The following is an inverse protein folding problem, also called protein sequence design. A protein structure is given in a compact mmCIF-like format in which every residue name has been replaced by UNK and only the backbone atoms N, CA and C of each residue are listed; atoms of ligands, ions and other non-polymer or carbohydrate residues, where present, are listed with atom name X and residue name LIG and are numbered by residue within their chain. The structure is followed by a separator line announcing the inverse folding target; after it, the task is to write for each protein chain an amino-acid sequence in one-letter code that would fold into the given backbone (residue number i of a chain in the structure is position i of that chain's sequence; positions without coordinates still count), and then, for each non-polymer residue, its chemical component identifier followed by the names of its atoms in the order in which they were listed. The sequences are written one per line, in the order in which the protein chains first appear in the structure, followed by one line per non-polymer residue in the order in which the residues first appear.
data_IF_025786609942
#
_entry.id   IF_025786609942
#
_cell.length_a   1.000
_cell.length_b   1.000
_cell.length_c   1.000
_cell.angle_alpha   90.00
_cell.angle_beta   90.00
_cell.angle_gamma   90.00
#
_symmetry.space_group_name_H-M   'P 1'
#
loop_
_entity.id
_entity.type
_entity.pdbx_description
1 polymer ?
#
# COMPACT_ATOMS: atom_id res chain seq x y z
N UNK A 1 17.37 -15.15 18.65
CA UNK A 1 15.77 -15.41 18.84
C UNK A 1 15.36 -14.30 19.65
N UNK A 2 15.41 -13.30 20.08
CA UNK A 2 14.62 -12.07 20.35
C UNK A 2 13.73 -11.14 19.50
N UNK A 3 14.65 -10.87 18.42
CA UNK A 3 13.76 -10.42 17.84
C UNK A 3 12.51 -11.38 16.66
N UNK A 4 13.06 -12.72 16.83
CA UNK A 4 11.89 -13.52 16.10
C UNK A 4 10.78 -13.52 16.71
N UNK A 5 11.11 -14.00 18.36
CA UNK A 5 9.85 -13.94 19.22
C UNK A 5 8.83 -12.64 19.29
N UNK A 6 9.97 -11.39 19.74
CA UNK A 6 9.12 -9.88 19.31
C UNK A 6 8.20 -9.69 18.24
N UNK A 7 8.94 -10.13 17.07
CA UNK A 7 8.10 -9.77 15.86
C UNK A 7 6.22 -10.66 15.69
N UNK A 8 6.73 -11.73 16.11
CA UNK A 8 5.89 -12.74 16.00
C UNK A 8 4.93 -12.49 16.53
N UNK A 9 4.64 -11.73 17.85
CA UNK A 9 4.07 -11.75 19.18
C UNK A 9 3.48 -10.05 18.17
N UNK A 10 3.88 -9.24 17.87
CA UNK A 10 3.46 -8.08 17.80
C UNK A 10 2.78 -8.08 16.21
N UNK A 11 3.00 -9.31 15.38
CA UNK A 11 2.00 -9.56 14.60
C UNK A 11 0.99 -10.61 14.14
N UNK A 12 1.05 -10.95 15.34
CA UNK A 12 0.14 -12.57 15.45
C UNK A 12 -1.49 -11.88 14.89
N UNK A 13 -2.26 -10.88 15.29
CA UNK A 13 -3.30 -10.26 14.74
C UNK A 13 -3.45 -9.91 13.05
N UNK A 14 -2.40 -10.21 12.92
CA UNK A 14 -2.15 -9.66 11.63
C UNK A 14 -1.85 -10.41 10.10
N UNK A 15 -1.78 -12.10 11.15
CA UNK A 15 -1.22 -13.09 10.56
C UNK A 15 -2.01 -13.09 9.12
N UNK A 16 -1.23 -13.90 7.61
CA UNK A 16 -1.44 -13.74 6.26
C UNK A 16 -0.74 -12.34 5.50
N UNK A 17 -0.45 -11.31 6.72
CA UNK A 17 -0.13 -9.90 6.00
C UNK A 17 1.79 -10.26 5.79
N UNK A 18 2.15 -9.40 4.80
CA UNK A 18 4.10 -8.86 4.73
C UNK A 18 4.18 -7.78 5.56
N UNK A 19 4.38 -8.00 6.78
CA UNK A 19 4.44 -6.51 7.28
C UNK A 19 5.92 -6.11 7.22
N UNK A 20 6.27 -4.95 6.78
CA UNK A 20 7.76 -4.26 6.65
C UNK A 20 7.89 -3.84 7.75
N UNK A 21 9.36 -4.41 8.24
CA UNK A 21 9.92 -4.01 9.43
C UNK A 21 11.19 -2.98 9.35
N UNK A 22 11.12 -2.03 10.23
CA UNK A 22 12.44 -0.87 10.07
C UNK A 22 13.40 -1.57 11.50
N UNK A 23 14.32 -1.93 11.61
CA UNK A 23 15.66 -2.41 12.61
C UNK A 23 16.44 -1.71 12.13
N UNK A 24 16.64 -0.59 13.78
CA UNK A 24 17.52 0.04 13.52
C UNK A 24 18.52 -1.03 14.73
N UNK A 25 19.97 -1.14 14.29
CA UNK A 25 20.66 -1.58 15.11
C UNK A 25 21.76 -0.81 15.57
N UNK A 26 22.22 -0.59 17.07
CA UNK A 26 23.01 -0.33 17.80
C UNK A 26 24.37 -0.90 17.73
N UNK A 27 25.85 -0.11 18.10
CA UNK A 27 27.22 -0.66 18.42
C UNK A 27 27.01 -1.44 19.70
N UNK A 28 26.22 -1.64 20.51
CA UNK A 28 26.34 -2.70 21.43
C UNK A 28 25.76 -3.91 21.25
N UNK A 29 25.37 -4.16 20.20
CA UNK A 29 24.38 -5.07 19.66
C UNK A 29 22.90 -5.25 19.91
N UNK A 30 22.47 -3.54 20.49
CA UNK A 30 20.93 -3.79 20.90
C UNK A 30 20.69 -3.31 19.28
N UNK A 31 19.02 -3.78 19.70
CA UNK A 31 18.28 -3.38 18.27
C UNK A 31 17.08 -2.66 18.76
N UNK A 32 16.47 -1.73 17.99
CA UNK A 32 14.57 -1.27 18.20
C UNK A 32 14.52 -1.61 16.47
N UNK A 33 13.18 -2.15 16.85
CA UNK A 33 12.53 -2.42 15.25
C UNK A 33 10.72 -1.35 15.42
N UNK A 34 10.59 -1.18 14.38
CA UNK A 34 9.54 -0.49 14.14
C UNK A 34 8.69 -1.26 12.72
N UNK A 35 7.49 -1.30 13.10
CA UNK A 35 6.28 -2.33 12.24
C UNK A 35 5.87 -1.35 11.64
N UNK A 36 5.42 -1.10 10.40
CA UNK A 36 5.12 -0.48 9.43
C UNK A 36 3.53 -1.32 9.04
N UNK A 37 2.65 -0.29 8.23
CA UNK A 37 1.50 -0.72 8.13
C UNK A 37 2.03 -1.81 6.58
N UNK A 38 0.36 -3.34 6.38
CA UNK A 38 1.37 -3.73 5.25
C UNK A 38 1.62 -2.81 3.62
N UNK A 39 2.12 -3.99 2.86
CA UNK A 39 2.30 -3.11 1.41
C UNK A 39 0.94 -2.29 0.67
N UNK A 40 1.00 -1.26 0.42
CA UNK A 40 -0.22 -0.86 -0.64
C UNK A 40 -0.44 -2.14 -1.66
N UNK A 41 0.46 -2.57 -2.54
CA UNK A 41 0.19 -3.36 -3.28
C UNK A 41 -0.58 -4.43 -2.54
N UNK A 42 -0.52 -5.02 -1.48
CA UNK A 42 -1.07 -5.99 -1.12
C UNK A 42 -2.35 -5.86 -0.53
N UNK A 43 -2.52 -4.91 -0.07
CA UNK A 43 -3.91 -4.49 0.35
C UNK A 43 -4.91 -4.35 -0.89
N UNK A 44 -4.14 -3.34 -1.86
CA UNK A 44 -5.11 -3.49 -3.42
C UNK A 44 -5.72 -4.28 -3.61
N UNK A 45 -4.34 -5.64 -4.05
CA UNK A 45 -4.59 -6.73 -4.55
C UNK A 45 -5.64 -8.00 -4.26
N UNK A 46 -5.98 -7.80 -2.82
CA UNK A 46 -6.88 -8.27 -1.39
C UNK A 46 -8.43 -7.84 -1.27
N UNK A 47 -8.14 -6.27 -1.68
CA UNK A 47 -9.35 -5.87 -2.17
C UNK A 47 -10.16 -5.83 -3.21
N UNK A 48 -8.91 -6.15 -4.41
CA UNK A 48 -9.54 -6.38 -6.04
C UNK A 48 -9.93 -7.62 -6.11
N UNK A 49 -9.34 -9.26 -5.29
CA UNK A 49 -9.85 -10.11 -5.25
C UNK A 49 -8.85 -10.92 -6.30
N UNK A 50 -7.46 -9.95 -6.47
CA UNK A 50 -6.89 -10.52 -7.45
C UNK A 50 -5.04 -11.51 -6.63
N UNK A 51 -4.22 -12.17 -7.18
CA UNK A 51 -3.24 -12.62 -6.56
C UNK A 51 -2.21 -11.91 -7.26
N UNK A 52 -2.21 -11.47 -8.58
CA UNK A 52 -1.33 -10.57 -9.50
C UNK A 52 -1.65 -9.27 -9.69
N UNK A 53 -0.71 -8.69 -9.32
CA UNK A 53 -0.95 -7.16 -10.53
C UNK A 53 -0.75 -7.34 -12.42
N UNK A 54 -0.85 -6.45 -12.92
CA UNK A 54 -1.07 -6.68 -14.06
C UNK A 54 0.79 -6.50 -14.81
N UNK A 55 0.72 -7.20 -15.84
CA UNK A 55 2.11 -7.00 -16.62
C UNK A 55 2.01 -5.66 -17.31
N UNK A 56 1.18 -5.08 -17.78
CA UNK A 56 0.76 -4.24 -18.58
C UNK A 56 -0.42 -3.32 -17.75
N UNK A 57 0.20 -2.72 -16.59
CA UNK A 57 -0.81 -1.48 -16.23
C UNK A 57 -1.49 -0.70 -16.83
N UNK A 58 -1.65 -0.36 -18.05
CA UNK A 58 -1.96 0.77 -18.67
C UNK A 58 -2.87 0.39 -19.63
N UNK A 59 -2.53 -1.01 -20.05
CA UNK A 59 -3.30 -1.92 -21.18
C UNK A 59 -4.21 -3.05 -20.91
N UNK A 60 -3.90 -3.32 -19.62
CA UNK A 60 -4.06 -4.98 -19.22
C UNK A 60 -4.84 -4.51 -17.70
N UNK A 61 -6.02 -4.03 -17.12
CA UNK A 61 -6.89 -3.91 -15.99
C UNK A 61 -6.87 -5.32 -15.69
N UNK A 62 -6.71 -5.73 -14.33
CA UNK A 62 -6.86 -6.67 -13.54
C UNK A 62 -7.87 -6.53 -12.59
N UNK A 63 -7.98 -5.57 -12.12
CA UNK A 63 -9.14 -5.74 -10.93
C UNK A 63 -9.70 -4.15 -10.54
N UNK A 64 -10.81 -3.95 -9.87
CA UNK A 64 -11.83 -2.84 -9.48
C UNK A 64 -12.00 -2.86 -8.45
N UNK A 65 -11.30 -1.96 -7.62
CA UNK A 65 -11.90 -1.22 -6.29
C UNK A 65 -12.54 -0.34 -6.24
N UNK A 66 -13.46 0.03 -4.90
CA UNK A 66 -14.62 0.75 -5.04
C UNK A 66 -13.86 2.13 -4.05
N UNK A 67 -14.25 3.51 -4.09
CA UNK A 67 -13.66 4.61 -3.24
C UNK A 67 -13.95 4.22 -1.97
N UNK A 68 -14.70 3.24 -1.04
CA UNK A 68 -15.02 3.41 0.34
C UNK A 68 -13.66 2.29 0.54
N UNK A 69 -13.31 0.98 -0.41
CA UNK A 69 -11.56 -0.05 -0.02
C UNK A 69 -10.93 1.32 0.05
N UNK A 70 -10.62 2.07 -0.98
CA UNK A 70 -10.01 3.13 -1.40
C UNK A 70 -9.18 3.42 -0.27
N UNK A 71 -10.75 4.49 0.74
CA UNK A 71 -10.57 5.29 1.99
C UNK A 71 -10.19 4.17 3.06
N UNK A 72 -10.66 2.68 3.19
CA UNK A 72 -10.08 1.98 4.07
C UNK A 72 -8.27 1.90 3.98
N UNK A 73 -8.12 1.73 2.87
CA UNK A 73 -6.60 1.41 2.84
C UNK A 73 -6.33 2.63 3.03
N UNK A 74 -6.35 3.53 2.60
CA UNK A 74 -5.53 5.17 2.86
C UNK A 74 -5.67 5.33 4.18
N UNK A 75 -6.98 4.87 4.94
CA UNK A 75 -6.95 5.42 6.45
C UNK A 75 -5.63 4.24 7.47
N UNK A 76 -5.64 2.86 6.96
CA UNK A 76 -4.99 2.33 7.47
C UNK A 76 -3.64 2.12 7.46
N UNK A 77 -3.12 2.64 6.18
CA UNK A 77 -1.48 3.59 5.77
C UNK A 77 -1.43 4.39 6.11
N UNK A 78 -2.57 5.49 6.55
CA UNK A 78 -2.16 7.21 7.07
C UNK A 78 -1.16 7.16 7.76
N UNK A 79 -0.72 6.27 9.56
CA UNK A 79 0.34 6.81 10.08
C UNK A 79 1.82 6.40 9.18
N UNK A 80 2.01 5.89 7.77
CA UNK A 80 3.55 5.28 7.68
C UNK A 80 2.93 6.80 6.41
N UNK A 81 2.18 7.49 5.85
CA UNK A 81 1.84 8.44 4.95
C UNK A 81 2.57 9.63 5.27
N UNK A 82 3.32 9.97 4.72
CA UNK A 82 3.80 11.94 4.65
C UNK A 82 2.56 12.75 4.35
N UNK A 83 1.31 12.60 4.14
CA UNK A 83 0.68 13.34 4.09
C UNK A 83 -0.69 13.38 5.18
N UNK A 84 -1.03 14.50 5.39
CA UNK A 84 -1.85 14.65 6.59
C UNK A 84 -3.65 14.80 6.59
N UNK A 85 -4.16 14.61 4.91
CA UNK A 85 -5.42 14.34 4.55
C UNK A 85 -5.61 12.67 4.03
N UNK A 86 -6.83 12.53 4.72
CA UNK A 86 -7.04 11.39 4.01
C UNK A 86 -7.62 10.94 2.42
N UNK A 87 -7.74 12.59 1.65
CA UNK A 87 -7.40 12.49 0.59
C UNK A 87 -6.80 12.47 -0.54
N UNK A 88 -5.37 12.74 0.17
CA UNK A 88 -4.45 12.92 -0.05
C UNK A 88 -3.40 11.60 -0.30
N UNK A 89 -3.78 10.53 1.23
CA UNK A 89 -3.69 9.46 1.09
C UNK A 89 -4.23 8.22 0.26
N UNK A 90 -5.59 8.87 -0.06
CA UNK A 90 -6.38 8.21 -1.35
C UNK A 90 -5.37 8.29 -2.51
N UNK A 91 -4.94 9.99 -2.92
CA UNK A 91 -4.44 9.87 -4.37
C UNK A 91 -3.17 9.00 -4.72
N UNK A 92 -2.09 8.91 -3.32
CA UNK A 92 -1.05 8.25 -3.05
C UNK A 92 -1.60 6.65 -3.90
N UNK A 93 -2.53 5.90 -2.78
CA UNK A 93 -3.26 4.89 -2.97
C UNK A 93 -3.67 4.46 -4.73
N UNK A 94 -4.07 5.84 -5.00
CA UNK A 94 -4.64 5.77 -6.50
C UNK A 94 -3.77 5.27 -7.21
N UNK A 95 -2.66 6.06 -7.06
CA UNK A 95 -1.56 5.63 -8.01
C UNK A 95 -0.87 4.73 -8.19
N UNK A 96 -0.78 4.42 -6.92
CA UNK A 96 -0.51 2.25 -6.88
C UNK A 96 -1.37 1.93 -7.58
N UNK A 97 -2.67 1.83 -7.32
CA UNK A 97 -3.33 0.86 -8.12
C UNK A 97 -3.15 1.13 -9.39
N UNK A 98 -3.26 2.46 -9.70
CA UNK A 98 -2.86 2.29 -11.36
C UNK A 98 -1.65 1.76 -11.90
N UNK A 99 -0.72 2.29 -10.98
CA UNK A 99 0.45 1.29 -11.42
C UNK A 99 0.36 -0.28 -11.23
N UNK A 100 -0.87 -0.88 -11.03
CA UNK A 100 -0.85 -1.96 -10.85
C UNK A 100 -1.83 -2.52 -11.84
N UNK A 101 -2.64 -1.58 -12.69
CA UNK A 101 -3.45 -2.33 -13.27
C UNK A 101 -5.05 -2.37 -12.71
N UNK A 102 -5.04 -2.09 -11.24
CA UNK A 102 -6.33 -2.14 -10.75
C UNK A 102 -6.90 -0.35 -11.07
N UNK A 103 -8.34 -0.34 -11.54
CA UNK A 103 -9.37 1.03 -11.16
C UNK A 103 -9.82 0.69 -10.02
N UNK A 104 -10.28 1.86 -10.39
CA UNK A 104 -11.13 2.40 -9.70
C UNK A 104 -12.53 3.27 -9.73
N UNK A 105 -13.37 2.93 -9.16
CA UNK A 105 -14.70 3.43 -9.40
C UNK A 105 -15.62 4.20 -8.19
N UNK A 106 -15.67 5.30 -8.03
CA UNK A 106 -15.30 6.36 -9.20
C UNK A 106 -13.98 6.94 -9.31
N UNK A 107 -13.40 7.60 -10.48
CA UNK A 107 -11.99 7.79 -10.79
C UNK A 107 -12.00 8.74 -9.34
N UNK A 108 -10.67 8.91 -9.10
CA UNK A 108 -10.21 9.81 -8.29
C UNK A 108 -8.86 10.52 -8.82
N UNK A 109 -7.92 9.90 -9.91
CA UNK A 109 -7.34 10.42 -10.24
C UNK A 109 -7.71 11.21 -11.93
N UNK A 110 -7.12 12.25 -12.09
CA UNK A 110 -7.15 12.84 -13.30
C UNK A 110 -6.29 12.10 -14.46
N UNK A 111 -6.46 11.41 -16.15
CA UNK A 111 -5.69 11.17 -16.88
C UNK A 111 -5.04 12.54 -17.20
N UNK A 112 -3.34 11.78 -16.90
CA UNK A 112 -2.80 13.74 -17.47
C UNK A 112 -2.90 13.16 -19.59
N UNK A 113 -3.25 14.37 -19.96
CA UNK A 113 -3.22 15.20 -21.02
C UNK A 113 -1.90 15.60 -21.36
N UNK A 114 -1.84 14.50 -22.43
CA UNK A 114 -0.39 14.62 -23.12
C UNK A 114 -0.52 16.22 -24.20
N UNK A 115 0.49 17.13 -23.48
CA UNK A 115 0.29 18.71 -23.95
C UNK A 115 1.30 18.01 -25.33
N UNK A 116 0.20 18.52 -26.35
CA UNK A 116 1.17 18.27 -27.68
C UNK A 116 2.00 19.83 -27.87
N UNK A 117 2.79 19.52 -28.03
CA UNK A 117 4.20 20.57 -28.17
C UNK A 117 4.05 20.66 -29.55
N UNK A 118 2.87 21.55 -30.22
CA UNK A 118 3.17 22.22 -31.84
C UNK A 118 4.54 22.84 -31.52
#
# INVERSE_FOLDING_TARGET
MAFCKDYNARTADKAGYIIPVEITVFDDKSFTFILKTPPASVLLLKAAGVEKGSKDPKQDKVGVITIDQLRTIAAEKLPDLNCTTIESAMRIIAGTAANMGIDIDPPVLEPKKKAVLL
#
